data_IF_305596998682
#
_entry.id   IF_305596998682
#
_cell.length_a   1.000
_cell.length_b   1.000
_cell.length_c   1.000
_cell.angle_alpha   90.00
_cell.angle_beta   90.00
_cell.angle_gamma   90.00
#
_symmetry.space_group_name_H-M   'P 1'
#
loop_
_entity.id
_entity.type
_entity.pdbx_description
1 polymer ?
#
# COMPACT_ATOMS: atom_id res chain seq x y z
N UNK A 1 -13.60 4.94 19.05
CA UNK A 1 -12.79 4.33 19.87
C UNK A 1 -12.82 3.22 20.08
N UNK A 2 -13.35 2.58 19.29
CA UNK A 2 -13.54 0.87 19.64
C UNK A 2 -12.54 -0.07 18.46
N UNK A 3 -12.99 0.98 17.22
CA UNK A 3 -12.34 0.35 16.15
C UNK A 3 -10.84 1.09 16.12
N UNK A 4 -10.31 2.06 16.64
CA UNK A 4 -9.00 2.72 16.81
C UNK A 4 -8.22 1.79 17.82
N UNK A 5 -8.83 1.13 19.25
CA UNK A 5 -8.36 -0.04 19.96
C UNK A 5 -8.06 -1.38 18.91
N UNK A 6 -9.08 -1.62 18.51
CA UNK A 6 -8.81 -2.95 18.13
C UNK A 6 -7.67 -2.79 16.42
N UNK A 7 -7.76 -1.78 15.85
CA UNK A 7 -6.62 -1.56 14.69
C UNK A 7 -5.20 -1.01 15.35
N UNK A 8 -5.12 0.02 16.36
CA UNK A 8 -3.60 -0.23 17.52
C UNK A 8 -3.39 -1.78 17.98
N UNK A 9 -4.42 -2.70 18.56
CA UNK A 9 -3.81 -3.88 18.75
C UNK A 9 -3.39 -4.78 17.51
N UNK A 10 -4.32 -4.77 16.20
CA UNK A 10 -3.83 -5.18 15.43
C UNK A 10 -2.23 -4.86 14.78
N UNK A 11 -1.96 -4.26 14.72
CA UNK A 11 -0.86 -3.60 14.56
C UNK A 11 0.62 -3.68 15.87
N UNK A 12 0.59 -4.17 16.90
CA UNK A 12 0.92 -3.83 18.09
C UNK A 12 1.23 -2.35 18.50
N UNK A 13 0.60 -1.21 18.50
CA UNK A 13 0.85 -0.08 18.75
C UNK A 13 0.18 0.50 19.78
N UNK A 14 0.32 1.52 20.47
CA UNK A 14 -0.27 2.04 21.19
C UNK A 14 -1.79 2.55 20.88
N UNK A 15 -1.80 3.43 19.46
CA UNK A 15 -2.69 4.45 19.50
C UNK A 15 -3.15 3.58 17.82
N UNK A 16 -4.17 4.05 16.94
CA UNK A 16 -4.58 4.26 16.27
C UNK A 16 -5.44 5.60 16.13
N UNK A 17 -5.33 6.45 14.76
CA UNK A 17 -6.70 7.30 14.76
C UNK A 17 -6.99 6.98 13.52
N UNK A 18 -8.51 7.48 12.96
CA UNK A 18 -9.14 7.08 11.83
C UNK A 18 -9.50 8.51 11.02
N UNK A 19 -9.25 8.30 9.48
CA UNK A 19 -9.57 8.89 8.45
C UNK A 19 -10.70 8.72 7.96
N UNK A 20 -11.26 9.73 6.68
CA UNK A 20 -12.18 9.43 6.31
C UNK A 20 -11.79 8.42 4.88
N UNK A 21 -10.08 8.16 4.37
CA UNK A 21 -9.11 7.57 3.17
C UNK A 21 -7.99 7.22 3.83
N UNK A 22 -7.51 6.56 3.70
CA UNK A 22 -5.89 6.17 3.54
C UNK A 22 -5.14 7.17 3.14
N UNK A 23 -5.72 8.12 2.13
CA UNK A 23 -4.99 9.11 1.18
C UNK A 23 -5.19 10.13 2.28
N UNK A 24 -6.44 10.49 2.70
CA UNK A 24 -6.49 11.73 3.95
C UNK A 24 -5.29 11.35 5.19
N UNK A 25 -5.42 10.09 4.94
CA UNK A 25 -4.64 9.88 6.50
C UNK A 25 -3.09 10.16 5.81
N UNK A 26 -2.40 9.36 5.31
CA UNK A 26 -1.16 9.96 4.37
C UNK A 26 -0.75 11.30 4.26
N UNK A 27 -1.74 11.82 3.67
CA UNK A 27 -1.38 13.54 3.65
C UNK A 27 -1.46 14.25 4.71
N UNK A 28 -2.18 14.18 5.84
CA UNK A 28 -2.59 14.86 6.86
C UNK A 28 -1.31 13.90 8.04
N UNK A 29 -1.13 13.34 8.09
CA UNK A 29 -0.12 13.09 9.22
C UNK A 29 1.37 13.54 8.90
N UNK A 30 1.74 13.58 7.24
CA UNK A 30 2.80 13.98 6.87
C UNK A 30 3.44 15.23 7.24
N UNK A 31 1.74 16.48 6.71
CA UNK A 31 1.50 17.67 6.78
C UNK A 31 1.98 18.01 8.69
N UNK A 32 1.01 16.84 9.27
CA UNK A 32 1.09 17.12 11.23
C UNK A 32 2.13 16.64 11.43
N UNK A 33 3.41 16.07 11.06
CA UNK A 33 4.70 15.72 11.43
C UNK A 33 5.79 16.89 11.01
N UNK A 34 5.28 17.56 9.96
CA UNK A 34 6.32 18.10 9.27
C UNK A 34 6.13 20.07 10.46
N UNK A 35 5.14 19.98 11.13
CA UNK A 35 4.95 21.07 12.10
C UNK A 35 5.20 20.56 13.50
N UNK A 36 5.61 19.34 13.82
CA UNK A 36 5.44 18.77 15.38
C UNK A 36 7.05 18.70 15.51
N UNK A 37 7.81 18.20 14.32
CA UNK A 37 9.59 17.87 14.29
C UNK A 37 10.37 18.72 13.28
N UNK A 38 10.94 19.56 14.51
CA UNK A 38 11.45 20.48 14.10
C UNK A 38 12.78 19.64 12.77
N UNK A 39 12.79 20.70 12.22
CA UNK A 39 13.95 20.26 10.77
C UNK A 39 13.53 19.10 9.85
N UNK A 40 12.52 18.27 10.12
CA UNK A 40 12.15 17.23 9.81
C UNK A 40 12.66 17.06 7.96
N UNK A 41 13.29 16.09 7.52
CA UNK A 41 13.34 15.77 6.21
C UNK A 41 12.48 14.28 5.64
N UNK A 42 12.17 14.50 4.59
CA UNK A 42 11.18 13.54 4.30
C UNK A 42 12.53 12.96 2.74
N UNK A 43 12.59 11.84 3.26
CA UNK A 43 13.19 10.69 2.23
C UNK A 43 12.68 9.31 1.90
N UNK A 44 11.82 9.92 0.64
CA UNK A 44 10.61 8.98 -0.37
C UNK A 44 10.74 8.05 -1.11
N UNK A 45 10.47 7.19 -0.95
CA UNK A 45 11.05 6.43 -2.23
C UNK A 45 10.22 6.56 -3.93
N UNK A 46 11.01 6.27 -4.92
CA UNK A 46 10.07 7.35 -5.80
C UNK A 46 9.20 6.48 -6.25
N UNK A 47 8.61 5.75 -5.95
CA UNK A 47 7.31 4.68 -6.59
C UNK A 47 6.06 5.12 -5.51
N UNK A 48 6.35 5.59 -4.58
CA UNK A 48 5.48 6.51 -3.64
C UNK A 48 4.31 6.16 -4.34
N UNK A 49 3.41 5.88 -3.58
CA UNK A 49 1.59 6.41 -3.72
C UNK A 49 0.89 7.73 -3.64
N UNK A 50 0.28 8.38 -4.55
CA UNK A 50 -0.11 9.84 -4.86
C UNK A 50 -0.13 10.77 -3.52
N UNK A 51 -1.04 9.77 -2.50
CA UNK A 51 -1.01 10.53 -1.35
C UNK A 51 -0.25 10.66 -0.85
N UNK A 52 1.43 10.14 -0.66
CA UNK A 52 2.15 10.26 0.32
C UNK A 52 3.01 11.57 -0.52
N UNK A 53 3.04 11.97 -1.70
CA UNK A 53 4.12 12.35 -2.73
C UNK A 53 3.08 14.20 -2.04
N UNK A 54 1.39 13.93 -2.62
CA UNK A 54 0.93 15.47 -1.89
C UNK A 54 1.11 15.60 -0.57
N UNK A 55 1.00 14.60 0.20
CA UNK A 55 1.62 14.88 1.60
C UNK A 55 2.95 15.50 1.83
N UNK A 56 3.94 15.30 1.44
CA UNK A 56 4.70 15.67 1.57
C UNK A 56 5.42 17.10 0.85
N UNK A 57 4.19 17.68 -0.33
CA UNK A 57 4.61 18.90 -0.93
C UNK A 57 3.67 19.72 -0.16
N UNK A 58 2.64 19.59 0.24
CA UNK A 58 1.84 20.43 0.89
C UNK A 58 2.54 20.48 2.51
N UNK A 59 3.16 19.89 3.15
CA UNK A 59 4.08 19.60 4.30
C UNK A 59 5.19 20.98 4.67
N UNK A 60 5.61 21.29 2.99
CA UNK A 60 6.80 22.55 2.82
C UNK A 60 7.82 21.99 3.40
N UNK A 61 8.29 20.57 3.94
CA UNK A 61 9.16 20.20 4.69
C UNK A 61 10.58 19.75 3.41
N UNK A 62 11.75 20.01 3.75
CA UNK A 62 12.84 19.35 3.10
C UNK A 62 12.48 18.18 2.50
N UNK A 63 12.74 17.63 1.28
CA UNK A 63 12.45 16.65 0.70
C UNK A 63 13.37 15.69 -0.01
N UNK A 64 14.20 14.20 0.31
CA UNK A 64 15.03 13.41 -1.16
C UNK A 64 14.27 12.49 -1.61
N UNK A 65 14.12 12.33 -2.96
CA UNK A 65 13.82 11.10 -3.71
C UNK A 65 14.92 10.23 -3.48
N UNK A 66 14.57 8.68 -3.09
CA UNK A 66 15.60 7.38 -3.29
C UNK A 66 14.84 6.76 -4.19
N UNK A 67 15.94 6.02 -4.92
CA UNK A 67 15.15 5.02 -6.14
C UNK A 67 14.92 3.77 -5.59
N UNK A 68 13.95 3.37 -6.39
CA UNK A 68 12.89 2.32 -5.80
C UNK A 68 13.28 1.18 -4.83
N UNK A 69 13.93 0.59 -4.10
CA UNK A 69 14.23 -0.45 -3.56
C UNK A 69 15.80 -0.25 -3.32
N UNK A 70 16.91 0.86 -3.68
CA UNK A 70 17.78 1.06 -3.80
C UNK A 70 18.57 1.61 -2.05
N UNK A 71 18.83 0.62 -2.15
CA UNK A 71 19.66 0.92 -0.31
C UNK A 71 20.86 1.68 -0.12
N UNK A 72 21.21 1.57 -1.48
CA UNK A 72 22.86 2.03 -1.29
C UNK A 72 22.07 3.56 -1.38
N UNK A 73 21.39 3.97 -2.26
CA UNK A 73 20.77 5.66 -2.43
C UNK A 73 19.78 6.16 -1.33
N UNK A 74 19.17 4.81 -0.71
CA UNK A 74 18.51 5.62 0.55
C UNK A 74 19.83 6.08 1.68
N UNK A 75 21.11 5.02 1.38
CA UNK A 75 22.11 5.76 3.05
C UNK A 75 22.46 6.38 2.11
N UNK A 76 23.06 6.71 1.13
CA UNK A 76 23.44 8.05 0.50
C UNK A 76 22.45 9.65 0.99
N UNK A 77 21.32 9.27 1.33
CA UNK A 77 20.32 10.20 1.42
C UNK A 77 20.17 10.63 2.99
N UNK A 78 20.67 9.17 3.47
CA UNK A 78 20.32 9.66 5.13
C UNK A 78 21.47 10.28 5.56
N UNK A 79 22.82 10.14 4.64
CA UNK A 79 23.92 10.83 5.09
C UNK A 79 23.87 12.16 4.90
N UNK A 80 23.57 12.33 3.94
CA UNK A 80 22.88 13.96 3.21
C UNK A 80 22.43 15.18 4.49
N UNK A 81 21.27 14.04 4.77
CA UNK A 81 20.29 14.56 5.77
C UNK A 81 20.99 14.81 7.06
N UNK A 82 22.17 13.62 7.70
CA UNK A 82 22.24 13.99 8.95
C UNK A 82 23.88 15.22 8.76
N UNK A 83 24.50 14.89 7.71
CA UNK A 83 25.30 16.37 7.12
C UNK A 83 25.09 17.49 7.29
N UNK A 84 23.47 18.00 6.92
CA UNK A 84 22.79 19.30 6.77
C UNK A 84 21.88 19.33 8.47
N UNK A 85 22.32 18.63 9.31
CA UNK A 85 21.57 18.77 10.75
C UNK A 85 19.76 18.46 10.75
N UNK A 86 19.58 17.25 9.76
CA UNK A 86 18.43 17.22 9.45
C UNK A 86 17.69 16.20 10.37
N UNK A 87 15.95 15.94 11.11
CA UNK A 87 15.64 15.07 11.12
C UNK A 87 15.04 13.94 10.12
N UNK A 88 15.52 12.73 9.54
CA UNK A 88 15.10 12.11 8.97
C UNK A 88 13.92 11.36 8.88
N UNK A 89 12.84 11.37 7.78
CA UNK A 89 11.84 10.44 7.91
C UNK A 89 11.85 9.75 6.48
N UNK A 90 12.11 8.24 6.83
CA UNK A 90 11.82 7.77 5.37
C UNK A 90 10.50 7.42 5.27
N UNK A 91 9.75 7.47 4.15
CA UNK A 91 8.60 6.91 3.94
C UNK A 91 8.46 6.21 2.63
N UNK A 92 7.80 5.12 2.70
CA UNK A 92 7.44 3.64 1.75
C UNK A 92 6.80 2.90 1.61
N UNK A 93 6.40 2.33 0.76
CA UNK A 93 5.10 1.46 0.64
C UNK A 93 5.87 -0.17 1.45
N UNK A 94 4.89 -1.07 2.00
CA UNK A 94 5.06 -2.46 2.01
C UNK A 94 5.06 -3.26 0.99
N UNK A 95 3.90 -3.17 0.23
CA UNK A 95 3.46 -3.52 -1.52
C UNK A 95 3.13 -2.45 -2.36
N UNK A 96 3.24 -2.39 -3.32
CA UNK A 96 3.89 -0.99 -3.91
C UNK A 96 2.71 -1.31 -5.69
N UNK A 97 2.15 -0.78 -5.60
CA UNK A 97 0.36 -0.76 -6.39
C UNK A 97 0.64 -1.00 -7.29
N UNK A 98 1.08 -0.60 -8.10
CA UNK A 98 1.49 -0.40 -9.45
C UNK A 98 2.36 -2.37 -10.23
N UNK A 99 4.00 -2.06 -9.37
CA UNK A 99 4.43 -3.31 -9.89
C UNK A 99 4.01 -4.45 -9.21
N UNK A 100 3.59 -4.37 -7.82
CA UNK A 100 3.05 -5.58 -6.88
C UNK A 100 4.29 -6.37 -6.58
N UNK A 101 5.48 -5.52 -6.04
CA UNK A 101 6.93 -5.81 -5.21
C UNK A 101 6.82 -5.28 -4.07
N UNK A 102 7.62 -5.69 -3.25
CA UNK A 102 7.85 -5.16 -1.52
C UNK A 102 8.89 -4.89 -1.68
N UNK A 103 8.53 -3.25 -0.51
CA UNK A 103 10.00 -2.57 0.03
C UNK A 103 10.38 -3.57 0.65
N UNK A 104 12.13 -2.96 0.65
CA UNK A 104 12.90 -3.99 1.12
C UNK A 104 12.93 -3.00 3.11
N UNK A 105 12.06 -3.63 4.06
CA UNK A 105 11.23 -3.00 5.09
C UNK A 105 12.33 -3.84 6.01
N UNK A 106 12.94 -4.71 6.20
CA UNK A 106 13.75 -5.00 7.42
C UNK A 106 15.15 -4.27 7.09
N UNK A 107 15.99 -4.09 5.52
CA UNK A 107 17.23 -2.91 5.43
C UNK A 107 16.55 -1.91 5.84
N UNK A 108 15.69 -1.07 5.51
CA UNK A 108 14.87 0.13 6.14
C UNK A 108 15.10 0.13 7.04
N UNK A 109 14.79 -0.39 8.38
CA UNK A 109 14.58 0.00 9.59
C UNK A 109 15.59 -0.28 9.71
N UNK A 110 17.04 -1.19 9.40
CA UNK A 110 18.33 -1.15 10.06
C UNK A 110 18.96 -0.04 9.70
N UNK A 111 18.91 0.91 8.32
CA UNK A 111 19.27 1.81 7.95
C UNK A 111 18.52 3.17 9.14
N UNK A 112 17.27 2.85 9.58
CA UNK A 112 16.68 4.09 10.14
C UNK A 112 17.13 3.91 11.50
N UNK A 113 17.48 2.88 11.80
CA UNK A 113 18.14 2.56 13.32
C UNK A 113 20.07 3.01 13.10
N UNK A 114 20.38 3.18 12.43
CA UNK A 114 22.00 3.54 12.08
C UNK A 114 21.74 5.15 12.16
N UNK A 115 20.98 5.50 11.46
CA UNK A 115 20.64 6.57 11.00
C UNK A 115 20.05 7.64 12.10
N UNK A 116 19.08 6.93 12.81
CA UNK A 116 18.48 7.14 13.95
C UNK A 116 16.78 8.48 12.95
N UNK A 117 16.39 7.66 12.07
CA UNK A 117 15.74 8.20 11.51
C UNK A 117 13.85 7.59 11.64
N UNK A 118 13.06 8.20 11.84
CA UNK A 118 11.23 8.03 11.70
C UNK A 118 11.24 7.24 10.47
N UNK A 119 10.44 5.80 10.71
CA UNK A 119 10.22 5.51 9.77
C UNK A 119 8.38 5.33 9.60
N UNK A 120 8.33 5.69 8.18
CA UNK A 120 6.95 6.25 8.04
C UNK A 120 6.50 4.66 6.74
N UNK A 121 5.44 3.67 6.84
CA UNK A 121 5.30 2.57 5.77
C UNK A 121 3.68 3.04 5.87
N UNK A 122 3.16 2.44 4.44
CA UNK A 122 2.03 2.39 3.97
C UNK A 122 1.83 1.01 4.05
N UNK A 123 1.09 0.41 5.00
CA UNK A 123 0.47 -0.82 4.38
C UNK A 123 -0.95 -1.35 3.63
N UNK A 124 -1.22 -0.13 3.03
CA UNK A 124 -2.56 0.07 2.25
C UNK A 124 -2.50 -1.35 1.76
N UNK A 125 -1.92 -1.38 1.01
CA UNK A 125 -1.91 -2.85 -0.28
C UNK A 125 -1.71 -4.17 0.60
N UNK A 126 -1.42 -4.10 2.17
CA UNK A 126 -0.67 -5.40 2.88
C UNK A 126 -1.86 -5.65 4.22
N UNK A 127 -2.13 -5.06 4.96
CA UNK A 127 -3.31 -4.72 5.76
C UNK A 127 -4.57 -5.78 5.34
N UNK A 128 -5.39 -6.72 6.28
CA UNK A 128 -6.05 -7.74 5.77
C UNK A 128 -5.72 -9.01 4.92
N UNK A 129 -4.32 -8.66 4.14
CA UNK A 129 -4.05 -10.00 3.22
C UNK A 129 -2.85 -10.48 3.61
N UNK A 130 -1.54 -10.08 4.95
CA UNK A 130 -0.16 -10.92 4.80
C UNK A 130 -0.22 -10.79 6.40
N UNK A 131 0.36 -11.27 7.26
CA UNK A 131 0.54 -11.73 8.26
C UNK A 131 0.01 -12.82 9.26
N UNK A 132 0.17 -12.80 10.23
CA UNK A 132 -1.02 -13.87 11.32
C UNK A 132 -2.21 -13.78 11.46
N UNK A 133 -2.15 -12.19 11.55
CA UNK A 133 -3.42 -11.66 11.63
C UNK A 133 -4.03 -10.68 10.99
N UNK A 134 -3.13 -10.64 9.90
CA UNK A 134 -3.72 -9.67 8.84
C UNK A 134 -3.61 -8.71 9.03
N UNK A 135 -2.21 -8.42 9.75
CA UNK A 135 -1.58 -6.54 10.23
C UNK A 135 -0.88 -6.25 9.07
N UNK A 136 -0.46 -7.19 7.73
CA UNK A 136 0.56 -6.54 6.69
C UNK A 136 1.91 -7.35 6.38
N UNK A 137 2.54 -6.54 5.94
CA UNK A 137 4.30 -7.23 5.69
C UNK A 137 4.65 -6.99 7.00
N UNK A 138 4.60 -5.93 7.60
CA UNK A 138 5.83 -5.33 8.82
C UNK A 138 5.31 -6.97 9.90
N UNK A 139 3.71 -7.24 9.96
CA UNK A 139 3.50 -8.34 11.02
C UNK A 139 4.41 -9.29 10.43
N UNK A 140 4.64 -9.57 9.08
CA UNK A 140 4.61 -11.01 8.37
C UNK A 140 6.26 -11.29 8.75
N UNK A 141 6.75 -10.31 8.89
CA UNK A 141 8.36 -10.03 8.72
C UNK A 141 8.49 -10.03 10.27
N UNK A 142 7.57 -9.60 11.39
CA UNK A 142 7.89 -9.20 12.63
C UNK A 142 8.49 -7.99 13.34
N UNK A 143 8.64 -6.75 12.44
CA UNK A 143 9.31 -5.91 12.48
C UNK A 143 8.28 -4.87 13.07
N UNK A 144 6.90 -5.02 14.49
CA UNK A 144 6.14 -4.20 14.07
C UNK A 144 7.00 -3.22 15.45
N UNK A 145 7.82 -3.46 15.94
CA UNK A 145 8.25 -2.61 17.07
C UNK A 145 9.71 -2.26 16.70
N UNK A 146 9.67 -1.98 15.12
CA UNK A 146 10.94 -1.15 14.43
C UNK A 146 10.59 0.01 14.00
N UNK A 147 9.15 -0.43 13.38
CA UNK A 147 8.22 0.93 12.21
C UNK A 147 7.47 1.81 13.55
N UNK A 148 7.99 3.27 13.42
CA UNK A 148 6.96 4.08 14.27
C UNK A 148 5.79 4.29 13.84
N UNK A 149 5.42 4.94 12.65
CA UNK A 149 4.30 5.11 11.97
C UNK A 149 3.61 4.33 10.89
N UNK A 150 2.37 3.23 10.88
CA UNK A 150 1.73 2.47 9.83
C UNK A 150 0.64 3.24 9.46
N UNK A 151 0.38 3.13 8.05
CA UNK A 151 -0.42 3.99 7.21
C UNK A 151 -1.55 2.35 6.76
N UNK A 152 -3.25 2.28 7.26
CA UNK A 152 -3.54 1.59 6.60
C UNK A 152 -5.04 1.54 5.91
N UNK A 153 -5.76 0.71 5.25
CA UNK A 153 -7.04 1.27 4.75
C UNK A 153 -7.56 0.44 5.53
N UNK A 154 -9.16 0.55 5.09
CA UNK A 154 -10.10 -0.02 5.68
C UNK A 154 -11.23 -0.73 4.35
N UNK A 155 -10.59 0.27 3.23
CA UNK A 155 -10.87 0.51 1.84
C UNK A 155 -10.88 -0.34 0.73
N UNK A 156 -9.76 -1.53 1.51
CA UNK A 156 -9.61 -2.70 0.24
C UNK A 156 -9.89 -4.10 0.86
N UNK A 157 -8.88 -4.95 1.64
CA UNK A 157 -9.33 -6.03 2.44
C UNK A 157 -10.38 -5.80 3.11
N UNK A 158 -11.01 -5.18 4.08
CA UNK A 158 -11.87 -5.17 4.91
C UNK A 158 -12.87 -4.55 4.22
N UNK A 159 -13.12 -4.01 2.82
CA UNK A 159 -14.31 -3.96 2.20
C UNK A 159 -15.45 -2.69 2.67
N UNK A 160 -14.70 -1.46 3.65
CA UNK A 160 -15.74 -0.58 4.08
C UNK A 160 -14.91 1.19 3.64
N UNK A 161 -15.71 1.78 3.96
CA UNK A 161 -14.72 3.18 3.89
C UNK A 161 -13.79 3.31 5.13
N UNK A 162 -13.16 4.28 4.77
CA UNK A 162 -11.67 4.77 5.42
C UNK A 162 -10.72 4.49 6.22
N UNK A 163 -9.43 5.40 6.41
CA UNK A 163 -8.15 4.93 6.47
C UNK A 163 -7.48 5.45 7.84
N UNK A 164 -6.21 4.73 7.93
CA UNK A 164 -6.32 5.08 9.79
C UNK A 164 -4.39 4.86 9.83
N UNK A 165 -4.07 5.68 10.91
CA UNK A 165 -3.04 5.52 11.41
C UNK A 165 -2.53 4.52 12.26
N UNK A 166 -1.85 3.61 12.52
CA UNK A 166 -1.34 3.12 13.78
C UNK A 166 0.01 3.79 14.41
N UNK A 167 0.52 4.20 15.10
CA UNK A 167 1.69 4.79 15.93
C UNK A 167 1.72 4.64 17.68
N UNK A 168 2.66 5.09 18.08
CA UNK A 168 2.94 5.31 19.82
C UNK A 168 1.51 6.75 20.05
N UNK A 169 1.20 6.61 21.37
CA UNK A 169 0.24 7.43 21.59
C UNK A 169 0.73 8.65 21.71
N UNK A 170 1.65 9.64 22.04
CA UNK A 170 2.38 10.43 21.80
C UNK A 170 2.32 11.15 20.54
N UNK A 171 2.26 10.41 19.49
CA UNK A 171 2.27 10.76 18.20
C UNK A 171 0.58 11.07 17.51
N UNK A 172 0.33 10.36 18.15
CA UNK A 172 -1.03 10.01 17.72
C UNK A 172 -2.07 11.14 18.28
N UNK A 173 -1.75 11.56 19.14
CA UNK A 173 -2.36 12.71 20.45
C UNK A 173 -1.27 13.99 19.01
N UNK A 174 -0.50 14.16 19.38
CA UNK A 174 0.13 14.91 18.23
C UNK A 174 -0.81 15.49 16.88
N UNK A 175 -0.74 14.55 16.04
CA UNK A 175 -1.81 14.32 15.02
C UNK A 175 -2.58 14.76 14.94
N UNK A 176 -3.20 14.15 16.13
CA UNK A 176 -5.02 14.43 16.41
C UNK A 176 -5.38 16.35 16.76
N UNK A 177 -4.61 16.85 17.33
CA UNK A 177 -4.24 17.58 17.88
C UNK A 177 -3.65 19.19 16.64
N UNK A 178 -3.27 18.67 15.53
CA UNK A 178 -2.68 19.46 14.24
C UNK A 178 -3.25 19.19 13.06
N UNK A 179 -3.55 17.83 13.00
CA UNK A 179 -4.47 17.58 11.17
C UNK A 179 -5.38 18.51 11.08
N UNK A 180 -5.25 19.42 10.10
CA UNK A 180 -6.46 19.89 9.97
C UNK A 180 -7.44 19.08 8.91
N UNK A 181 -6.96 18.13 8.17
CA UNK A 181 -7.62 17.39 7.77
C UNK A 181 -8.62 16.45 8.79
N UNK A 182 -8.34 16.11 9.95
CA UNK A 182 -9.05 15.38 10.95
C UNK A 182 -9.17 16.16 11.76
N UNK A 183 -9.27 17.63 12.49
CA UNK A 183 -10.28 19.13 13.09
C UNK A 183 -11.01 19.08 12.49
N UNK A 184 -11.07 19.49 11.10
CA UNK A 184 -12.27 20.32 10.61
C UNK A 184 -12.82 19.62 9.29
N UNK A 185 -12.64 17.98 9.41
CA UNK A 185 -13.93 17.32 8.90
C UNK A 185 -14.31 16.45 9.19
N UNK A 186 -15.79 16.08 8.97
CA UNK A 186 -16.63 15.02 9.61
C UNK A 186 -15.94 13.45 9.84
N UNK A 187 -16.26 13.18 10.97
CA UNK A 187 -15.51 11.98 11.66
C UNK A 187 -16.37 10.69 10.28
N UNK A 188 -15.85 9.53 10.69
CA UNK A 188 -16.69 8.22 10.31
C UNK A 188 -18.01 8.10 10.43
N UNK A 189 -19.14 7.80 9.88
CA UNK A 189 -20.41 7.46 10.72
C UNK A 189 -20.15 5.70 11.54
N UNK A 190 -20.94 6.05 12.75
CA UNK A 190 -20.76 5.04 13.48
C UNK A 190 -21.00 3.71 12.77
N UNK A 191 -21.71 3.48 12.01
CA UNK A 191 -22.22 2.43 11.21
C UNK A 191 -21.34 1.92 10.36
N UNK A 192 -20.43 2.76 9.82
CA UNK A 192 -19.20 2.65 8.80
C UNK A 192 -18.20 2.44 9.88
N UNK A 193 -17.58 2.71 11.04
CA UNK A 193 -17.18 2.48 11.79
C UNK A 193 -17.46 0.65 12.63
N UNK A 194 -18.84 0.44 12.92
CA UNK A 194 -19.06 -0.92 13.72
C UNK A 194 -18.82 -2.05 12.59
N UNK A 195 -19.28 -1.97 10.73
CA UNK A 195 -19.05 -2.63 9.88
C UNK A 195 -17.17 -2.65 9.67
N UNK A 196 -16.23 -1.56 10.08
CA UNK A 196 -15.19 -1.80 9.86
C UNK A 196 -14.58 -2.86 11.07
N UNK A 197 -15.16 -2.81 12.44
CA UNK A 197 -14.89 -3.04 13.55
C UNK A 197 -14.99 -4.79 12.94
N UNK A 198 -16.33 -5.13 12.55
CA UNK A 198 -16.54 -6.35 12.66
C UNK A 198 -15.45 -6.95 11.33
N UNK A 199 -15.30 -6.45 10.65
CA UNK A 199 -14.34 -6.63 9.33
C UNK A 199 -12.90 -7.18 9.51
N UNK A 200 -12.34 -6.18 10.92
CA UNK A 200 -10.72 -6.19 11.44
C UNK A 200 -11.37 -7.46 11.95
N UNK A 201 -11.98 -7.59 12.76
CA UNK A 201 -12.30 -8.70 13.97
C UNK A 201 -12.35 -10.22 13.01
N UNK A 202 -13.24 -10.16 12.21
CA UNK A 202 -13.74 -11.43 11.17
C UNK A 202 -12.06 -12.08 10.85
N UNK A 203 -11.23 -10.62 9.61
CA UNK A 203 -9.83 -11.34 9.21
C UNK A 203 -9.45 -11.52 9.90
N UNK A 204 -8.71 -10.65 11.33
CA UNK A 204 -8.01 -11.79 12.30
C UNK A 204 -8.14 -12.77 12.31
N UNK A 205 -9.43 -13.17 12.76
CA UNK A 205 -9.55 -14.84 13.42
C UNK A 205 -9.52 -15.80 12.06
N UNK A 206 -9.75 -15.26 11.14
CA UNK A 206 -9.67 -16.33 9.23
C UNK A 206 -8.38 -16.23 8.58
N UNK A 207 -7.62 -16.92 8.70
CA UNK A 207 -6.32 -17.09 8.26
C UNK A 207 -6.68 -17.60 7.08
N UNK A 208 -7.05 -18.79 6.89
CA UNK A 208 -7.66 -19.14 6.05
C UNK A 208 -7.98 -18.79 4.82
N UNK A 209 -8.67 -17.61 4.33
CA UNK A 209 -9.26 -16.75 3.66
C UNK A 209 -7.55 -16.05 3.02
N UNK A 210 -6.57 -15.70 4.30
CA UNK A 210 -5.34 -15.35 3.39
C UNK A 210 -4.58 -16.34 3.21
N UNK A 211 -4.43 -17.49 3.55
CA UNK A 211 -3.73 -18.64 2.85
C UNK A 211 -4.45 -18.39 1.44
N UNK A 212 -5.76 -18.48 1.11
CA UNK A 212 -6.48 -18.97 -0.07
C UNK A 212 -5.90 -17.96 -1.07
N UNK A 213 -6.08 -16.61 -0.76
CA UNK A 213 -6.23 -15.43 -1.48
C UNK A 213 -4.68 -15.69 -2.04
N UNK A 214 -3.56 -15.94 -1.15
CA UNK A 214 -2.06 -15.95 -1.49
C UNK A 214 -1.91 -17.43 -3.04
N UNK A 215 -2.64 -18.52 -2.47
CA UNK A 215 -2.71 -19.23 -3.28
C UNK A 215 -3.55 -18.95 -4.89
N UNK A 216 -4.76 -18.30 -4.64
CA UNK A 216 -5.30 -17.84 -5.96
C UNK A 216 -3.95 -17.30 -6.89
N UNK A 217 -3.66 -16.18 -6.39
CA UNK A 217 -2.20 -15.11 -6.70
C UNK A 217 -1.45 -15.87 -7.37
N UNK A 218 -0.77 -17.23 -6.74
CA UNK A 218 0.16 -17.83 -7.43
C UNK A 218 -0.41 -18.47 -8.71
N UNK A 219 -1.30 -19.00 -8.47
CA UNK A 219 -2.27 -20.15 -9.32
C UNK A 219 -2.50 -18.97 -10.55
N UNK A 220 -2.53 -17.80 -10.54
CA UNK A 220 -3.01 -17.27 -11.62
C UNK A 220 -1.96 -16.66 -12.35
N UNK A 221 -0.45 -16.37 -11.42
CA UNK A 221 0.78 -15.91 -12.42
C UNK A 221 1.32 -17.07 -13.01
N UNK A 222 1.17 -18.45 -12.64
CA UNK A 222 1.86 -19.50 -12.81
C UNK A 222 1.34 -19.73 -14.37
N UNK A 223 -0.18 -19.77 -14.33
CA UNK A 223 -0.95 -19.77 -15.27
C UNK A 223 -0.93 -18.64 -16.68
N UNK A 224 -1.11 -18.02 -16.24
CA UNK A 224 -0.62 -16.63 -17.17
C UNK A 224 0.75 -16.72 -17.85
N UNK A 225 2.14 -17.01 -16.57
CA UNK A 225 3.05 -16.82 -17.68
C UNK A 225 3.01 -18.51 -18.33
N UNK A 226 3.08 -19.40 -17.96
CA UNK A 226 2.67 -21.07 -18.45
C UNK A 226 1.92 -20.62 -20.12
N UNK A 227 1.04 -19.58 -20.38
CA UNK A 227 0.66 -19.48 -21.63
C UNK A 227 0.81 -18.27 -22.52
N UNK A 228 2.17 -17.95 -21.83
CA UNK A 228 2.78 -16.64 -22.97
C UNK A 228 2.52 -15.26 -22.50
N UNK A 229 2.06 -15.23 -21.13
CA UNK A 229 1.00 -13.91 -21.33
C UNK A 229 2.23 -13.07 -20.19
N UNK A 230 2.59 -12.00 -20.79
CA UNK A 230 3.72 -10.92 -19.77
C UNK A 230 3.68 -10.37 -18.67
N UNK A 231 3.34 -11.59 -17.81
CA UNK A 231 3.84 -11.08 -16.32
C UNK A 231 4.69 -10.38 -15.95
N UNK A 232 4.85 -9.05 -14.97
CA UNK A 232 5.43 -8.43 -14.79
C UNK A 232 6.32 -9.09 -13.60
N UNK A 233 7.66 -9.40 -13.88
CA UNK A 233 8.75 -10.12 -12.96
C UNK A 233 8.70 -9.86 -11.43
N UNK A 234 8.66 -8.21 -11.59
CA UNK A 234 8.75 -7.78 -10.51
C UNK A 234 8.09 -7.98 -9.31
N UNK A 235 6.97 -8.26 -9.56
CA UNK A 235 5.83 -8.58 -9.02
C UNK A 235 5.98 -9.76 -8.02
N UNK A 236 5.74 -9.63 -6.79
CA UNK A 236 5.88 -11.02 -5.40
C UNK A 236 4.81 -11.00 -4.75
N UNK A 237 3.64 -10.45 -4.79
CA UNK A 237 2.70 -10.52 -4.34
C UNK A 237 1.00 -11.01 -4.56
N UNK A 238 0.15 -10.38 -4.05
CA UNK A 238 -1.01 -11.07 -4.75
C UNK A 238 -1.43 -10.03 -6.33
N UNK A 239 -0.80 -9.07 -6.39
CA UNK A 239 -1.10 -8.42 -7.56
C UNK A 239 -0.28 -9.12 -8.46
N UNK A 240 -0.93 -9.15 -9.85
CA UNK A 240 -0.72 -9.42 -10.70
C UNK A 240 -0.50 -8.37 -12.25
N UNK A 241 -0.22 -7.78 -12.29
CA UNK A 241 0.62 -6.57 -13.42
C UNK A 241 0.67 -7.55 -14.53
N UNK A 242 0.17 -7.22 -15.65
CA UNK A 242 0.38 -7.51 -17.13
C UNK A 242 0.82 -6.84 -17.92
N UNK A 243 2.08 -6.40 -18.44
CA UNK A 243 2.45 -5.60 -19.38
C UNK A 243 1.66 -5.40 -20.75
N UNK A 244 1.33 -4.08 -20.82
CA UNK A 244 0.53 -4.11 -22.23
C UNK A 244 1.66 -2.90 -22.98
N UNK A 245 2.34 -2.08 -22.67
CA UNK A 245 3.10 -0.97 -23.30
C UNK A 245 2.90 0.05 -24.40
N UNK A 246 1.05 -0.04 -24.49
CA UNK A 246 0.48 1.18 -25.15
C UNK A 246 -1.03 1.12 -24.38
N UNK A 247 -1.44 2.43 -24.47
CA UNK A 247 -2.35 3.15 -23.43
C UNK A 247 -3.78 2.81 -24.09
N UNK A 248 -4.14 2.68 -25.38
CA UNK A 248 -5.01 2.56 -26.42
C UNK A 248 -4.93 1.29 -26.07
N UNK A 249 -3.89 0.37 -26.60
CA UNK A 249 -4.23 -1.66 -26.31
C UNK A 249 -4.65 -1.73 -25.11
N UNK A 250 -3.90 -1.16 -23.53
CA UNK A 250 -4.32 -1.55 -22.81
C UNK A 250 -6.26 -1.24 -22.78
N UNK A 251 -6.17 -0.49 -23.00
CA UNK A 251 -7.95 0.26 -22.78
C UNK A 251 -9.05 -0.84 -23.85
N UNK A 252 -8.61 -0.57 -25.20
CA UNK A 252 -9.09 -2.21 -25.80
C UNK A 252 -9.06 -3.08 -25.67
N UNK A 253 -7.96 -3.74 -24.98
CA UNK A 253 -8.10 -5.10 -24.14
C UNK A 253 -8.90 -5.03 -23.06
N UNK A 254 -8.84 -4.27 -21.89
CA UNK A 254 -9.93 -4.13 -21.00
C UNK A 254 -11.01 -3.84 -21.42
N UNK A 255 -11.74 -3.57 -22.39
CA UNK A 255 -12.86 -3.04 -22.79
C UNK A 255 -13.50 -4.50 -23.86
N UNK A 256 -12.33 -5.16 -24.19
CA UNK A 256 -13.29 -7.13 -24.88
C UNK A 256 -13.07 -7.61 -23.85
N UNK A 257 -12.14 -7.54 -22.87
CA UNK A 257 -12.51 -8.81 -21.32
C UNK A 257 -13.72 -8.54 -21.09
N UNK A 258 -14.18 -7.40 -20.75
CA UNK A 258 -15.42 -6.62 -20.02
C UNK A 258 -16.79 -7.03 -21.14
N UNK A 259 -16.67 -6.75 -22.51
CA UNK A 259 -17.63 -7.24 -23.07
C UNK A 259 -18.04 -8.77 -23.70
N UNK A 260 -17.06 -9.24 -23.55
CA UNK A 260 -16.62 -10.41 -24.67
C UNK A 260 -16.57 -11.77 -23.59
N UNK A 261 -16.03 -11.19 -22.63
CA UNK A 261 -15.64 -12.64 -21.88
C UNK A 261 -16.52 -12.25 -20.66
N UNK A 262 -16.76 -11.07 -19.88
CA UNK A 262 -17.89 -10.69 -18.70
C UNK A 262 -16.95 -10.43 -17.40
N UNK A 263 -15.42 -10.53 -18.33
CA UNK A 263 -14.57 -10.17 -17.36
C UNK A 263 -14.05 -9.08 -16.56
N UNK A 264 -14.01 -8.14 -15.90
CA UNK A 264 -13.37 -6.08 -15.49
C UNK A 264 -12.24 -6.49 -15.34
N UNK A 265 -11.55 -5.81 -16.04
CA UNK A 265 -10.10 -5.34 -15.52
C UNK A 265 -9.49 -4.17 -15.56
N UNK A 266 -8.97 -3.33 -14.42
CA UNK A 266 -8.52 -1.91 -14.69
C UNK A 266 -7.15 -1.59 -15.32
N UNK A 267 -7.26 -1.10 -16.65
CA UNK A 267 -6.22 -0.71 -17.57
C UNK A 267 -5.74 0.61 -16.67
N UNK A 268 -4.24 0.24 -16.54
CA UNK A 268 -3.60 1.31 -16.09
C UNK A 268 -2.30 1.87 -16.67
N UNK A 269 -2.43 3.28 -16.77
CA UNK A 269 -2.08 4.55 -18.03
C UNK A 269 -1.71 5.07 -17.54
N UNK A 270 -0.77 6.09 -17.83
CA UNK A 270 -0.17 7.52 -17.72
C UNK A 270 -1.31 8.58 -17.50
N UNK A 271 -1.05 9.77 -16.34
CA UNK A 271 -0.14 9.28 -15.57
C UNK A 271 0.08 8.47 -14.29
N UNK A 272 -0.85 7.31 -14.06
CA UNK A 272 -0.50 6.27 -12.91
C UNK A 272 1.01 5.32 -13.10
N UNK A 273 1.33 5.20 -14.18
CA UNK A 273 2.25 4.49 -14.59
C UNK A 273 3.37 5.17 -15.71
N UNK A 274 4.53 5.18 -15.75
CA UNK A 274 5.25 5.20 -16.93
C UNK A 274 4.47 4.98 -18.75
N UNK A 275 4.64 6.06 -19.60
CA UNK A 275 4.20 5.70 -21.09
C UNK A 275 5.28 4.65 -21.59
N UNK A 276 4.92 3.77 -21.60
CA UNK A 276 5.25 2.30 -22.61
C UNK A 276 5.54 1.24 -21.61
N UNK A 277 4.82 1.46 -20.44
CA UNK A 277 4.88 0.27 -19.46
C UNK A 277 3.15 0.46 -18.66
N UNK A 278 2.30 0.65 -19.56
CA UNK A 278 1.00 0.62 -19.50
C UNK A 278 0.56 -1.32 -19.53
N UNK A 279 -0.29 -0.99 -18.33
CA UNK A 279 -0.61 -2.69 -17.63
C UNK A 279 -1.96 -3.34 -17.73
N UNK A 280 -2.64 -4.22 -17.46
CA UNK A 280 -3.89 -4.49 -16.98
C UNK A 280 -3.52 -5.02 -16.00
N UNK A 281 -4.12 -4.49 -14.70
CA UNK A 281 -3.95 -5.17 -13.35
C UNK A 281 -4.94 -5.91 -12.88
N UNK A 282 -4.35 -7.49 -12.44
CA UNK A 282 -5.28 -7.99 -11.86
C UNK A 282 -4.91 -8.30 -10.21
N UNK A 283 -5.74 -8.54 -9.30
CA UNK A 283 -5.89 -8.76 -7.98
C UNK A 283 -7.23 -10.00 -7.52
N UNK A 284 -6.49 -11.14 -7.90
CA UNK A 284 -7.38 -12.25 -7.51
C UNK A 284 -7.94 -11.99 -6.01
N UNK A 285 -9.05 -12.60 -5.75
CA UNK A 285 -10.05 -13.07 -4.35
C UNK A 285 -9.97 -14.30 -4.03
N UNK A 286 -10.05 -14.44 -3.29
CA UNK A 286 -10.18 -15.80 -2.41
C UNK A 286 -11.06 -16.78 -3.02
N UNK A 287 -12.40 -16.10 -3.15
CA UNK A 287 -13.34 -16.55 -4.22
C UNK A 287 -13.38 -16.89 -5.34
N UNK A 288 -12.25 -16.43 -6.43
CA UNK A 288 -12.10 -17.00 -7.75
C UNK A 288 -11.57 -18.62 -7.59
N UNK A 289 -12.16 -19.27 -8.24
CA UNK A 289 -11.75 -20.97 -8.54
C UNK A 289 -11.13 -21.14 -9.58
N UNK A 290 -10.60 -22.09 -9.82
CA UNK A 290 -9.91 -22.35 -10.61
C UNK A 290 -10.15 -22.45 -12.24
N UNK A 291 -11.92 -22.71 -12.24
CA UNK A 291 -12.24 -22.22 -13.30
C UNK A 291 -12.06 -20.93 -13.89
N UNK A 292 -12.98 -20.13 -12.74
CA UNK A 292 -12.55 -18.56 -13.31
C UNK A 292 -11.16 -17.64 -13.82
N UNK A 293 -10.26 -18.87 -13.08
CA UNK A 293 -8.64 -18.09 -13.59
C UNK A 293 -8.36 -19.01 -14.82
N UNK A 294 -8.82 -20.47 -14.94
CA UNK A 294 -8.50 -20.67 -16.35
C UNK A 294 -9.50 -20.24 -17.41
N UNK A 295 -10.62 -19.54 -17.06
CA UNK A 295 -11.60 -18.24 -18.32
C UNK A 295 -10.54 -17.43 -18.36
N UNK A 296 -9.96 -16.41 -17.17
CA UNK A 296 -9.37 -15.48 -17.43
C UNK A 296 -8.07 -15.28 -18.35
N UNK A 297 -7.77 -16.70 -17.90
CA UNK A 297 -6.35 -17.32 -18.70
C UNK A 297 -6.46 -17.24 -20.29
N UNK A 298 -7.75 -18.06 -20.77
CA UNK A 298 -8.36 -18.37 -22.14
C UNK A 298 -8.72 -17.24 -22.83
N UNK A 299 -9.11 -16.17 -22.51
CA UNK A 299 -9.75 -15.10 -22.39
C UNK A 299 -8.80 -13.63 -22.64
N UNK A 300 -7.49 -13.93 -22.18
CA UNK A 300 -6.07 -12.73 -22.04
C UNK A 300 -5.53 -13.73 -23.10
N UNK A 301 -5.55 -14.43 -23.64
CA UNK A 301 -4.64 -14.57 -24.88
C UNK A 301 -5.44 -14.84 -26.03
N UNK A 302 -6.96 -14.78 -25.80
CA UNK A 302 -7.76 -14.59 -27.32
C UNK A 302 -7.28 -12.67 -27.65
N UNK A 303 -7.45 -12.48 -26.58
CA UNK A 303 -7.36 -10.79 -26.11
C UNK A 303 -6.19 -10.53 -26.89
N UNK A 304 -5.25 -11.02 -25.91
CA UNK A 304 -3.39 -10.67 -26.32
C UNK A 304 -3.02 -11.07 -28.24
N UNK A 305 -3.80 -12.13 -29.04
CA UNK A 305 -3.86 -12.50 -29.85
C UNK A 305 -4.54 -11.63 -31.06
N UNK A 306 -5.16 -10.41 -30.68
CA UNK A 306 -6.20 -9.90 -31.36
C UNK A 306 -5.80 -8.70 -31.43
N UNK A 307 -4.97 -8.21 -30.18
CA UNK A 307 -4.68 -6.51 -30.19
C UNK A 307 -3.20 -6.29 -30.17
#
# INVERSE_FOLDING_TARGET
MALELELASLHKKERALLFSSAYVANEWTLIALAKIIPNIEYISDSNNHNSIIVGIQHSRANKQVFRHNDMQNLEECLQAAQLCGKTPCIVFESVYSMDGDVGMIKEICDLADKYGAITYIDEVHAVGLYGETGAGKVEKYGLQDRVDIINGTLGKAFGVQGGYIACDSIVADAIRSIAAGFIFTTSMSPVTCAGALAAVKYLKSHGELREQHQDRARKLKYRLIKAGIPVMECSTTHIVPVLVGDAKRAKAMSDALLNEHNIYCQPINSPTVDVGTERLRFAPTPFHDDGMIEDLVQALVKVFNTY
#
